data_IF_851595504228
#
_entry.id   IF_851595504228
#
_cell.length_a   1.000
_cell.length_b   1.000
_cell.length_c   1.000
_cell.angle_alpha   90.00
_cell.angle_beta   90.00
_cell.angle_gamma   90.00
#
_symmetry.space_group_name_H-M   'P 1'
#
loop_
_entity.id
_entity.type
_entity.pdbx_description
1 polymer ?
#
# COMPACT_ATOMS: atom_id res chain seq x y z
N UNK A 1 -21.68 -5.48 -0.80
CA UNK A 1 -21.52 -4.92 0.64
C UNK A 1 -20.22 -3.50 0.47
N UNK A 2 -20.03 -2.20 0.51
CA UNK A 2 -18.94 -1.53 0.77
C UNK A 2 -18.43 -1.31 1.93
N UNK A 3 -17.14 -1.45 2.11
CA UNK A 3 -16.01 -1.42 2.88
C UNK A 3 -15.31 -0.55 2.61
N UNK A 4 -14.81 0.88 3.70
CA UNK A 4 -13.72 1.87 3.39
C UNK A 4 -12.81 1.23 4.80
N UNK A 5 -11.33 1.56 4.54
CA UNK A 5 -10.48 1.91 5.60
C UNK A 5 -9.12 2.93 4.94
N UNK A 6 -8.76 3.79 5.82
CA UNK A 6 -7.60 4.54 5.43
C UNK A 6 -7.22 3.83 5.56
N UNK A 7 -5.74 3.98 4.01
CA UNK A 7 -4.66 3.26 3.73
C UNK A 7 -3.52 3.55 4.63
N UNK A 8 -2.64 3.05 4.65
CA UNK A 8 -1.28 2.68 5.32
C UNK A 8 -0.12 2.55 3.83
N UNK A 9 0.72 3.29 3.60
CA UNK A 9 1.41 2.97 2.58
C UNK A 9 3.01 2.91 2.98
N UNK A 10 3.17 1.65 2.87
CA UNK A 10 4.93 1.04 3.40
C UNK A 10 5.55 0.81 2.09
N UNK A 11 6.93 0.86 2.58
CA UNK A 11 7.51 0.60 1.44
C UNK A 11 8.01 -0.77 1.72
N UNK A 12 8.31 -1.94 1.37
CA UNK A 12 8.90 -3.24 1.42
C UNK A 12 10.06 -3.75 -0.07
N UNK A 13 10.99 -4.33 0.57
CA UNK A 13 11.87 -5.35 -0.41
C UNK A 13 11.68 -6.45 -0.52
N UNK A 14 12.25 -6.89 -1.56
CA UNK A 14 12.10 -8.27 -2.00
C UNK A 14 13.21 -8.67 -1.78
N UNK A 15 13.86 -9.88 -1.57
CA UNK A 15 15.09 -10.27 -1.41
C UNK A 15 16.32 -10.51 -2.96
N UNK A 16 15.21 -10.16 -4.23
CA UNK A 16 16.35 -9.23 -5.74
C UNK A 16 16.10 -7.95 -5.08
N UNK A 17 15.83 -7.04 -4.40
CA UNK A 17 16.11 -5.72 -4.26
C UNK A 17 14.93 -4.92 -4.95
N UNK A 18 14.09 -5.62 -5.60
CA UNK A 18 13.19 -5.09 -5.86
C UNK A 18 12.05 -4.21 -4.58
N UNK A 19 11.76 -2.95 -4.54
CA UNK A 19 10.87 -2.35 -3.83
C UNK A 19 9.31 -2.51 -4.23
N UNK A 20 8.70 -2.85 -3.22
CA UNK A 20 6.96 -2.61 -3.77
C UNK A 20 6.60 -2.13 -2.31
N UNK A 21 4.81 -1.27 -3.01
CA UNK A 21 4.59 -0.70 -1.64
C UNK A 21 3.37 -1.54 -1.51
N UNK A 22 3.41 -1.69 0.19
CA UNK A 22 2.11 -2.35 0.55
C UNK A 22 1.27 -1.33 0.95
N UNK A 23 -0.02 -1.83 1.12
CA UNK A 23 -1.43 -1.18 1.57
C UNK A 23 -1.45 -1.98 3.14
N UNK A 24 -1.64 -1.45 4.14
CA UNK A 24 -2.01 -1.52 5.20
C UNK A 24 -2.91 -0.45 5.76
N UNK A 25 -3.69 -0.92 6.59
CA UNK A 25 -5.09 -0.79 7.30
C UNK A 25 -4.32 -0.33 8.58
N UNK A 26 -4.48 1.72 9.10
CA UNK A 26 -4.22 2.01 10.56
C UNK A 26 -5.85 1.53 11.37
N UNK A 27 -6.82 0.95 10.86
CA UNK A 27 -8.04 0.52 11.34
C UNK A 27 -8.66 -0.35 10.71
N UNK A 28 -8.51 -1.80 10.77
CA UNK A 28 -9.19 -3.01 10.47
C UNK A 28 -10.58 -2.89 10.84
N UNK A 29 -11.56 -2.73 10.15
CA UNK A 29 -12.78 -2.80 10.04
C UNK A 29 -13.30 -4.71 9.98
N UNK A 30 -14.24 -4.97 10.91
CA UNK A 30 -14.51 -6.38 10.34
C UNK A 30 -15.27 -6.80 9.56
N UNK A 31 -14.35 -8.19 8.55
CA UNK A 31 -14.39 -8.33 7.20
C UNK A 31 -13.56 -7.30 5.96
N UNK A 32 -12.78 -6.41 6.74
CA UNK A 32 -11.74 -6.07 5.80
C UNK A 32 -10.84 -7.21 5.48
N UNK A 33 -9.94 -7.44 4.23
CA UNK A 33 -8.85 -7.82 3.74
C UNK A 33 -7.90 -8.75 5.03
N UNK A 34 -7.31 -9.29 5.55
CA UNK A 34 -6.49 -9.57 6.65
C UNK A 34 -5.07 -10.10 5.64
N UNK A 35 -4.73 -10.06 4.15
CA UNK A 35 -4.06 -10.53 3.35
C UNK A 35 -3.41 -9.26 3.07
N UNK A 36 -1.89 -9.18 2.70
CA UNK A 36 -1.36 -8.45 2.26
C UNK A 36 -1.42 -7.77 0.88
N UNK A 37 -1.84 -6.83 0.36
CA UNK A 37 -2.14 -6.07 -0.88
C UNK A 37 -0.68 -5.18 -1.07
N UNK A 38 -0.51 -4.87 -2.42
CA UNK A 38 0.72 -4.12 -2.80
C UNK A 38 0.79 -4.23 -4.40
N UNK A 39 1.58 -2.98 -4.89
CA UNK A 39 2.14 -2.79 -5.76
C UNK A 39 3.42 -3.14 -6.00
N UNK A 40 3.98 -3.61 -7.24
CA UNK A 40 5.37 -3.55 -7.56
C UNK A 40 5.39 -2.87 -8.48
N UNK A 41 6.68 -1.83 -7.82
CA UNK A 41 7.43 -1.03 -8.28
C UNK A 41 8.04 -1.45 -9.92
N UNK A 42 8.56 -0.46 -11.04
CA UNK A 42 9.04 -0.42 -12.17
C UNK A 42 10.50 -1.05 -11.78
N UNK A 43 11.06 -1.89 -12.32
CA UNK A 43 12.10 -2.72 -12.29
C UNK A 43 13.51 -1.44 -12.33
N UNK A 44 14.34 -1.18 -11.40
CA UNK A 44 15.43 0.02 -11.39
C UNK A 44 14.80 1.56 -10.62
N UNK A 45 13.61 0.75 -9.97
CA UNK A 45 13.10 2.26 -8.93
C UNK A 45 13.99 2.22 -7.90
N UNK A 46 14.65 3.07 -7.39
CA UNK A 46 15.81 3.25 -5.76
C UNK A 46 14.41 2.67 -5.07
N UNK A 47 15.45 2.71 -3.84
CA UNK A 47 14.44 2.78 -2.57
C UNK A 47 13.83 3.96 -2.14
N UNK A 48 14.83 5.06 -1.90
CA UNK A 48 14.52 6.28 -1.96
C UNK A 48 13.00 6.94 -2.53
N UNK A 49 13.59 6.97 -4.03
CA UNK A 49 11.81 6.96 -4.86
C UNK A 49 10.72 6.16 -4.61
N UNK A 50 11.15 5.14 -3.82
CA UNK A 50 10.14 3.98 -3.50
C UNK A 50 9.42 4.92 -2.49
N UNK A 51 9.98 5.47 -1.76
CA UNK A 51 9.48 6.30 -0.18
C UNK A 51 8.93 7.34 -0.56
N UNK A 52 9.21 7.96 -1.23
CA UNK A 52 8.80 9.19 -2.24
C UNK A 52 7.64 9.07 -2.99
N UNK A 53 7.06 8.24 -3.48
CA UNK A 53 5.59 7.27 -4.19
C UNK A 53 4.98 6.97 -3.07
N UNK A 54 5.39 6.31 -1.99
CA UNK A 54 4.43 6.03 -0.80
C UNK A 54 4.14 7.23 0.56
N UNK A 55 5.07 8.36 0.46
CA UNK A 55 4.51 9.21 0.41
C UNK A 55 2.96 9.89 0.30
N UNK A 56 4.01 10.73 -1.30
CA UNK A 56 2.53 11.13 -2.76
C UNK A 56 1.38 10.67 -2.12
N UNK A 57 1.66 9.04 -2.63
CA UNK A 57 0.51 8.02 -2.14
C UNK A 57 -0.48 7.93 -0.90
N UNK A 58 0.46 8.23 0.23
CA UNK A 58 -0.53 8.60 1.62
C UNK A 58 -0.80 10.22 1.35
N UNK A 59 -0.28 10.95 1.16
CA UNK A 59 -0.80 12.41 1.04
C UNK A 59 -2.17 12.92 0.21
N UNK A 60 -2.19 12.24 -0.95
CA UNK A 60 -3.50 12.21 -1.56
C UNK A 60 -4.25 11.48 -2.01
N UNK A 61 -4.24 10.11 -1.05
CA UNK A 61 -5.19 9.24 -0.97
C UNK A 61 -5.96 9.27 0.41
N UNK A 62 -7.47 9.08 0.19
CA UNK A 62 -8.33 9.10 1.41
C UNK A 62 -8.32 7.49 1.72
N UNK A 63 -9.64 7.00 1.35
CA UNK A 63 -9.95 5.57 1.57
C UNK A 63 -9.56 4.69 0.63
N UNK A 64 -9.12 3.32 1.15
CA UNK A 64 -9.64 2.03 0.13
C UNK A 64 -10.86 1.45 0.18
N UNK A 65 -11.35 1.09 -0.86
CA UNK A 65 -12.66 1.01 -1.07
C UNK A 65 -13.15 -0.46 -1.43
N UNK A 66 -13.59 -1.40 -0.64
CA UNK A 66 -13.55 -2.52 -1.05
C UNK A 66 -15.27 -3.03 -1.50
N UNK A 67 -15.92 -3.38 -2.55
CA UNK A 67 -17.18 -3.65 -2.92
C UNK A 67 -17.55 -5.50 -2.85
N UNK A 68 -17.83 -6.47 -2.29
CA UNK A 68 -18.24 -7.44 -2.83
C UNK A 68 -19.31 -7.62 -3.40
#
# INVERSE_FOLDING_TARGET
>A
MTKRAQPLFTVNQYASHVPYINIEYATADEGMPTELFGFDLKPGTSFERAREIAQYMSDNLGDFTITE
#
